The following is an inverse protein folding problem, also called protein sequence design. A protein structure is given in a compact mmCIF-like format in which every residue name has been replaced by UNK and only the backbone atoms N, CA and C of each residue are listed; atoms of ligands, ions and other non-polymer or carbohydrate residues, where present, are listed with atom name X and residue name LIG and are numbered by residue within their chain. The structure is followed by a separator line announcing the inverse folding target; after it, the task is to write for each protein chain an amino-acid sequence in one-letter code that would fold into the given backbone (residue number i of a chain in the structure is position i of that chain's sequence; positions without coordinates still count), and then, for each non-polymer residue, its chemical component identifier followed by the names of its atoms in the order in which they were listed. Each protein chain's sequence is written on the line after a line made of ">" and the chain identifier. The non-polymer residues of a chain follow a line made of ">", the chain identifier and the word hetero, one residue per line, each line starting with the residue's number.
data_IF_374961267854
#
_entry.id   IF_374961267854
#
_cell.length_a   1.000
_cell.length_b   1.000
_cell.length_c   1.000
_cell.angle_alpha   90.00
_cell.angle_beta   90.00
_cell.angle_gamma   90.00
#
_symmetry.space_group_name_H-M   'P 1'
#
loop_
_entity.id
_entity.type
_entity.pdbx_description
1 polymer ?
#
# COMPACT_ATOMS: atom_id res chain seq x y z
N UNK A 1 -60.55 -0.51 -10.39
CA UNK A 1 -59.30 -0.43 -9.83
C UNK A 1 -58.57 0.71 -10.72
N UNK A 2 -58.17 1.77 -10.13
CA UNK A 2 -57.48 3.00 -10.30
C UNK A 2 -55.59 2.45 -11.02
N UNK A 3 -56.04 1.95 -12.33
CA UNK A 3 -54.96 2.00 -13.42
C UNK A 3 -53.79 3.23 -13.31
N UNK A 4 -52.79 2.99 -12.17
CA UNK A 4 -51.84 4.00 -12.27
C UNK A 4 -50.77 3.82 -13.79
N UNK A 5 -50.87 4.95 -14.49
CA UNK A 5 -50.74 5.14 -15.64
C UNK A 5 -48.75 5.42 -15.32
N UNK A 6 -48.24 4.09 -16.11
CA UNK A 6 -46.52 4.17 -15.55
C UNK A 6 -46.50 5.34 -16.42
N UNK A 7 -45.76 6.49 -16.08
CA UNK A 7 -44.93 7.20 -17.13
C UNK A 7 -43.51 6.76 -17.69
N UNK A 8 -43.41 6.55 -18.64
CA UNK A 8 -42.10 6.41 -19.18
C UNK A 8 -40.90 7.35 -19.14
N UNK A 9 -39.69 6.49 -19.05
CA UNK A 9 -38.86 7.26 -18.75
C UNK A 9 -38.07 7.85 -20.52
N UNK A 10 -38.29 9.17 -20.46
CA UNK A 10 -37.55 9.80 -21.38
C UNK A 10 -36.34 9.47 -22.02
N UNK A 11 -36.12 9.58 -23.66
CA UNK A 11 -34.77 9.36 -23.97
C UNK A 11 -33.68 9.93 -23.63
N UNK A 12 -34.48 11.80 -23.60
CA UNK A 12 -33.59 13.13 -23.08
C UNK A 12 -33.29 12.73 -21.66
N UNK A 13 -34.09 12.58 -20.53
CA UNK A 13 -33.53 12.50 -19.21
C UNK A 13 -33.05 11.05 -19.36
N UNK A 14 -32.36 9.90 -19.72
CA UNK A 14 -31.58 8.82 -19.82
C UNK A 14 -29.88 9.76 -20.19
N UNK A 15 -30.25 10.67 -21.21
CA UNK A 15 -28.89 10.96 -22.17
C UNK A 15 -28.47 11.95 -20.83
N UNK A 16 -29.01 13.18 -20.62
CA UNK A 16 -28.95 14.00 -19.53
C UNK A 16 -28.13 13.24 -18.34
N UNK A 17 -28.31 12.62 -17.55
CA UNK A 17 -28.05 11.78 -16.45
C UNK A 17 -26.71 10.99 -16.88
N UNK A 18 -26.72 10.45 -18.08
CA UNK A 18 -25.15 9.91 -18.62
C UNK A 18 -24.12 11.09 -18.86
N UNK A 19 -24.65 11.87 -19.40
CA UNK A 19 -23.68 12.73 -19.77
C UNK A 19 -23.10 13.20 -18.41
N UNK A 20 -23.89 14.03 -17.52
CA UNK A 20 -23.46 14.09 -15.45
C UNK A 20 -22.45 12.89 -15.23
N UNK A 21 -22.44 11.42 -15.38
CA UNK A 21 -22.46 10.88 -14.38
C UNK A 21 -20.62 10.42 -15.63
N UNK A 22 -20.86 11.07 -16.78
CA UNK A 22 -19.40 10.27 -17.26
C UNK A 22 -18.30 12.18 -17.61
N UNK A 23 -19.09 13.01 -17.17
CA UNK A 23 -18.37 14.60 -16.39
C UNK A 23 -17.51 14.44 -14.87
N UNK A 24 -18.66 13.61 -14.07
CA UNK A 24 -18.11 13.28 -12.96
C UNK A 24 -16.97 12.01 -12.68
N UNK A 25 -17.14 11.14 -13.62
CA UNK A 25 -16.43 10.04 -13.12
C UNK A 25 -14.43 10.64 -14.41
N UNK A 26 -15.00 10.88 -15.58
CA UNK A 26 -13.56 12.00 -15.72
C UNK A 26 -12.78 12.73 -15.08
N UNK A 27 -13.75 13.37 -13.88
CA UNK A 27 -12.47 14.09 -12.88
C UNK A 27 -12.27 12.96 -11.94
N UNK A 28 -13.35 12.03 -11.41
CA UNK A 28 -13.03 11.15 -10.31
C UNK A 28 -12.08 10.31 -10.66
N UNK A 29 -12.09 9.10 -11.63
CA UNK A 29 -11.29 8.35 -11.99
C UNK A 29 -9.34 8.62 -11.89
N UNK A 30 -8.75 9.93 -12.33
CA UNK A 30 -7.85 10.06 -12.47
C UNK A 30 -6.97 10.56 -10.97
N UNK A 31 -8.10 11.03 -10.53
CA UNK A 31 -7.72 11.48 -8.75
C UNK A 31 -7.70 10.59 -7.61
N UNK A 32 -8.51 8.92 -8.05
CA UNK A 32 -8.24 8.23 -7.44
C UNK A 32 -7.30 7.16 -7.77
N UNK A 33 -7.07 7.00 -9.21
CA UNK A 33 -5.56 6.62 -9.54
C UNK A 33 -4.40 6.94 -9.04
N UNK A 34 -4.37 8.29 -8.84
CA UNK A 34 -3.06 9.12 -8.27
C UNK A 34 -3.15 8.51 -6.29
N UNK A 35 -4.37 8.63 -5.94
CA UNK A 35 -4.39 8.69 -4.05
C UNK A 35 -3.99 6.96 -4.01
N UNK A 36 -4.84 6.34 -5.01
CA UNK A 36 -3.76 4.49 -4.62
C UNK A 36 -2.49 4.39 -4.81
N UNK A 37 -2.03 5.11 -6.16
CA UNK A 37 -0.55 5.01 -5.84
C UNK A 37 0.62 5.17 -4.67
N UNK A 38 -0.12 6.63 -4.29
CA UNK A 38 0.62 7.35 -3.03
C UNK A 38 0.18 6.50 -1.93
N UNK A 39 -1.32 5.89 -1.96
CA UNK A 39 -1.40 4.73 -0.86
C UNK A 39 -0.58 3.69 -0.45
N UNK A 40 0.04 3.33 -2.23
CA UNK A 40 0.86 2.13 -2.07
C UNK A 40 2.21 2.60 -1.71
N UNK A 41 2.42 3.67 -1.81
CA UNK A 41 3.98 4.12 -1.68
C UNK A 41 4.13 4.20 -0.28
N UNK A 42 2.98 5.12 0.32
CA UNK A 42 2.91 5.06 1.61
C UNK A 42 2.73 4.04 2.86
N UNK A 43 2.06 2.92 2.22
CA UNK A 43 2.06 1.95 3.08
C UNK A 43 3.33 1.14 2.53
N UNK A 44 4.04 1.08 1.35
CA UNK A 44 5.52 0.52 1.17
C UNK A 44 6.45 0.86 2.34
N UNK A 45 6.45 2.46 2.05
CA UNK A 45 7.31 3.06 3.52
C UNK A 45 6.78 2.82 4.91
N UNK A 46 5.95 2.59 5.61
CA UNK A 46 5.71 2.51 6.48
C UNK A 46 5.88 0.65 7.05
N UNK A 47 5.72 -0.51 6.14
CA UNK A 47 6.59 -1.66 5.91
C UNK A 47 8.22 -1.38 6.26
N UNK A 48 8.83 -0.88 5.23
CA UNK A 48 10.30 -0.34 5.52
C UNK A 48 10.12 0.16 6.67
N UNK A 49 9.64 1.23 7.30
CA UNK A 49 10.16 1.60 8.95
C UNK A 49 9.93 0.82 9.75
N UNK A 50 9.01 -0.15 9.54
CA UNK A 50 8.85 -1.30 10.41
C UNK A 50 10.12 -2.30 10.28
N UNK A 51 10.41 -2.24 9.23
CA UNK A 51 11.75 -3.65 9.07
C UNK A 51 12.85 -2.94 9.49
N UNK A 52 12.95 -1.62 9.29
CA UNK A 52 14.32 -0.81 9.77
C UNK A 52 14.23 -0.61 11.66
N UNK A 53 13.06 -0.90 12.21
CA UNK A 53 12.88 -0.67 13.67
C UNK A 53 13.19 -2.49 14.20
N UNK A 54 13.06 -3.10 13.14
CA UNK A 54 13.05 -4.16 13.68
C UNK A 54 14.82 -5.17 13.37
N UNK A 55 15.22 -4.43 12.59
CA UNK A 55 16.77 -4.45 12.70
C UNK A 55 17.36 -4.12 13.54
N UNK A 56 16.94 -3.28 13.69
CA UNK A 56 17.84 -2.06 15.43
C UNK A 56 17.44 -2.87 16.24
N UNK A 57 16.40 -3.16 16.69
CA UNK A 57 16.15 -4.28 18.04
C UNK A 57 16.30 -5.46 18.00
N UNK A 58 17.06 -5.99 17.00
CA UNK A 58 17.51 -7.30 16.62
C UNK A 58 19.05 -7.36 17.27
N UNK A 59 19.50 -6.30 16.64
CA UNK A 59 21.02 -5.64 16.67
C UNK A 59 21.23 -5.15 18.27
N UNK A 60 20.17 -4.74 18.75
CA UNK A 60 20.44 -3.77 20.00
C UNK A 60 20.17 -5.23 21.16
N UNK A 61 19.60 -6.21 20.70
CA UNK A 61 19.43 -7.23 21.72
C UNK A 61 20.33 -8.58 21.62
N UNK A 62 20.81 -8.67 20.10
CA UNK A 62 22.01 -9.69 20.38
C UNK A 62 23.12 -8.90 20.16
N UNK A 63 23.40 -8.28 20.42
CA UNK A 63 24.84 -7.02 20.62
C UNK A 63 25.64 -7.40 19.55
N UNK A 64 24.95 -7.35 17.90
CA UNK A 64 25.83 -7.20 16.92
C UNK A 64 26.11 -5.83 16.95
N UNK A 65 26.94 -6.13 15.57
CA UNK A 65 27.69 -4.57 14.85
C UNK A 65 26.56 -4.00 14.18
N UNK A 66 26.40 -2.96 13.88
CA UNK A 66 25.55 -2.00 12.71
C UNK A 66 25.90 -2.82 11.28
N UNK A 67 27.03 -3.65 10.80
CA UNK A 67 27.50 -4.09 9.79
C UNK A 67 26.75 -5.26 9.10
N UNK A 68 26.52 -5.93 10.42
CA UNK A 68 26.18 -7.31 10.22
C UNK A 68 24.50 -6.98 9.47
N UNK A 69 23.83 -8.03 8.89
CA UNK A 69 22.87 -8.02 8.48
C UNK A 69 21.68 -9.34 8.95
N UNK A 70 20.48 -8.98 9.83
CA UNK A 70 20.20 -10.21 10.31
C UNK A 70 19.37 -10.91 9.46
N UNK A 71 19.39 -12.26 10.01
CA UNK A 71 19.15 -13.13 8.95
C UNK A 71 17.44 -13.33 9.08
N UNK A 72 16.59 -13.62 7.62
CA UNK A 72 15.32 -13.26 7.69
C UNK A 72 14.45 -14.04 9.07
N UNK A 73 14.76 -15.62 8.84
CA UNK A 73 14.46 -15.93 9.94
C UNK A 73 14.04 -15.71 11.78
N UNK A 74 15.15 -14.71 11.71
CA UNK A 74 15.21 -13.96 13.17
C UNK A 74 14.58 -12.95 13.09
N UNK A 75 14.14 -12.51 11.93
CA UNK A 75 13.52 -11.24 12.45
C UNK A 75 11.88 -11.46 12.09
N UNK A 76 11.52 -12.41 11.15
CA UNK A 76 10.00 -12.72 10.70
C UNK A 76 9.70 -13.77 11.26
N UNK A 77 8.36 -13.83 12.28
CA UNK A 77 8.20 -15.09 12.87
C UNK A 77 7.42 -14.92 13.58
N UNK A 78 6.03 -15.43 14.43
CA UNK A 78 5.30 -15.63 15.26
C UNK A 78 5.89 -15.00 16.97
N UNK A 79 7.11 -14.98 17.13
CA UNK A 79 7.74 -15.33 18.32
C UNK A 79 9.03 -14.32 17.57
N UNK A 80 9.04 -13.40 16.61
CA UNK A 80 10.03 -12.43 16.52
C UNK A 80 9.92 -11.28 16.49
N UNK A 81 10.47 -10.39 15.92
CA UNK A 81 10.45 -9.13 15.61
C UNK A 81 8.91 -8.59 15.09
N UNK A 82 9.01 -8.96 14.17
CA UNK A 82 8.07 -9.15 13.07
C UNK A 82 7.28 -10.55 13.32
N UNK A 83 6.02 -10.01 13.21
CA UNK A 83 4.84 -11.40 13.49
C UNK A 83 4.82 -12.18 12.11
N UNK A 84 4.70 -11.46 11.31
CA UNK A 84 4.85 -11.52 9.66
C UNK A 84 5.57 -11.03 8.31
N UNK A 85 6.43 -11.40 7.66
CA UNK A 85 6.89 -11.08 6.56
C UNK A 85 5.91 -10.20 5.92
N UNK A 86 5.46 -8.67 5.74
CA UNK A 86 5.05 -7.85 4.89
C UNK A 86 5.14 -7.75 3.55
N UNK A 87 4.12 -8.11 3.10
CA UNK A 87 4.10 -7.77 1.24
C UNK A 87 4.03 -6.62 1.28
N UNK A 88 4.62 -6.32 0.36
CA UNK A 88 4.73 -5.05 -1.24
C UNK A 88 3.38 -4.40 -1.39
N UNK A 89 2.57 -3.88 -1.08
CA UNK A 89 1.17 -3.36 -2.09
C UNK A 89 1.59 -3.44 -3.61
N UNK A 90 2.97 -2.90 -4.29
CA UNK A 90 3.12 -2.96 -5.52
C UNK A 90 4.05 -4.13 -6.04
N UNK A 91 3.71 -5.72 -5.37
CA UNK A 91 4.48 -6.31 -5.86
C UNK A 91 6.00 -6.61 -5.98
N UNK A 92 6.56 -5.50 -5.27
CA UNK A 92 7.85 -5.49 -4.86
C UNK A 92 8.66 -6.62 -3.62
N UNK A 93 10.03 -6.85 -3.68
CA UNK A 93 10.59 -7.77 -2.91
C UNK A 93 11.14 -6.44 -1.64
N UNK A 94 11.19 -7.09 -0.59
CA UNK A 94 11.99 -6.34 0.89
C UNK A 94 13.37 -6.86 0.59
N UNK A 95 14.50 -5.87 0.42
CA UNK A 95 15.64 -6.28 1.20
C UNK A 95 15.81 -5.27 2.58
N UNK A 96 16.38 -6.18 3.80
CA UNK A 96 16.54 -6.04 5.09
C UNK A 96 18.07 -5.15 4.98
N UNK A 97 18.71 -5.43 4.31
CA UNK A 97 20.59 -4.93 4.71
C UNK A 97 20.83 -4.95 5.69
N UNK A 98 21.85 -4.34 5.82
CA UNK A 98 23.13 -4.65 7.35
C UNK A 98 22.54 -3.46 7.73
N UNK A 99 22.29 -3.24 9.46
CA UNK A 99 21.83 -2.38 10.05
C UNK A 99 22.21 -1.12 9.95
N UNK A 100 23.02 -0.33 9.97
CA UNK A 100 23.39 0.28 9.45
C UNK A 100 22.65 0.98 7.89
N UNK A 101 22.51 -0.08 7.21
CA UNK A 101 22.23 0.64 5.71
C UNK A 101 20.35 0.39 5.85
N UNK A 102 19.95 1.34 5.13
CA UNK A 102 18.31 1.34 5.21
C UNK A 102 17.63 0.23 4.70
N UNK A 103 16.46 -0.44 5.02
CA UNK A 103 15.72 -1.31 4.17
C UNK A 103 15.35 -0.90 3.13
N UNK A 104 15.47 -2.02 1.90
CA UNK A 104 14.27 -1.53 0.93
C UNK A 104 13.48 -2.03 -0.26
N UNK A 105 13.28 -1.55 -1.11
CA UNK A 105 12.11 -1.77 -1.83
C UNK A 105 12.57 -2.40 -2.94
N UNK A 106 12.35 -3.73 -4.00
CA UNK A 106 12.85 -3.51 -5.40
C UNK A 106 12.13 -2.27 -6.17
N UNK A 107 11.01 -2.14 -5.98
CA UNK A 107 9.75 -0.91 -6.41
C UNK A 107 9.61 0.41 -6.04
N UNK A 108 9.67 0.58 -4.80
CA UNK A 108 10.15 2.27 -4.71
C UNK A 108 11.12 2.32 -3.94
N UNK A 109 12.28 1.72 -3.53
CA UNK A 109 13.51 2.22 -3.46
C UNK A 109 13.68 1.96 -1.70
N UNK A 110 14.79 2.54 -1.44
CA UNK A 110 15.04 2.82 0.38
C UNK A 110 14.15 3.73 0.91
N UNK A 111 13.85 2.72 2.19
CA UNK A 111 13.47 3.48 3.47
C UNK A 111 13.56 5.10 3.86
N UNK A 112 12.24 6.09 3.40
CA UNK A 112 12.68 7.22 3.56
C UNK A 112 12.94 7.66 4.74
#
# INVERSE_FOLDING_TARGET
>A
MKQLTRRGFTLVEIMIVVAIIGLLAAIAIPNLRQAIEKARKEACAANLKQIQAAKLRWALDAKKPDTETPPEAELFGPLAYVEKRPDCPSGGAYQINAVESKASCSVHGAAP
#
